data_IF_079110283023
#
_entry.id   IF_079110283023
#
_cell.length_a   1.000
_cell.length_b   1.000
_cell.length_c   1.000
_cell.angle_alpha   90.00
_cell.angle_beta   90.00
_cell.angle_gamma   90.00
#
_symmetry.space_group_name_H-M   'P 1'
#
loop_
_entity.id
_entity.type
_entity.pdbx_description
1 polymer ?
#
# COMPACT_ATOMS: atom_id res chain seq x y z
N UNK A 1 -14.15 10.37 3.90
CA UNK A 1 -12.66 10.60 3.79
C UNK A 1 -12.06 9.84 4.89
N UNK A 2 -11.83 8.47 4.34
CA UNK A 2 -11.14 7.23 5.18
C UNK A 2 -9.96 7.60 5.65
N UNK A 3 -9.40 8.76 6.96
CA UNK A 3 -8.58 8.61 7.17
C UNK A 3 -8.45 7.54 8.55
N UNK A 4 -7.09 6.77 7.88
CA UNK A 4 -6.43 5.57 8.92
C UNK A 4 -5.03 6.11 8.86
N UNK A 5 -4.38 6.94 9.71
CA UNK A 5 -3.39 7.08 9.99
C UNK A 5 -2.28 6.34 10.33
N UNK A 6 -2.66 4.93 10.80
CA UNK A 6 -1.46 3.72 10.67
C UNK A 6 -1.49 3.17 8.58
N UNK A 7 -2.52 3.73 8.15
CA UNK A 7 -2.48 3.03 6.88
C UNK A 7 -1.93 3.61 5.65
N UNK A 8 -1.82 4.75 5.57
CA UNK A 8 -2.18 5.87 4.96
C UNK A 8 -0.18 5.73 4.68
N UNK A 9 0.49 5.35 5.62
CA UNK A 9 1.98 5.93 5.12
C UNK A 9 2.02 4.36 4.75
N UNK A 10 1.91 2.90 4.70
CA UNK A 10 1.86 1.86 3.89
C UNK A 10 1.41 1.85 2.70
N UNK A 11 0.29 2.41 2.27
CA UNK A 11 -0.12 2.56 1.20
C UNK A 11 0.40 3.71 0.24
N UNK A 12 1.16 4.99 0.78
CA UNK A 12 2.55 5.75 0.39
C UNK A 12 3.66 4.79 0.26
N UNK A 13 3.92 3.87 0.86
CA UNK A 13 5.11 2.86 0.78
C UNK A 13 5.45 2.36 -0.64
N UNK A 14 3.78 1.55 -0.24
CA UNK A 14 3.21 0.24 -1.76
C UNK A 14 3.07 1.08 -2.81
N UNK A 15 2.24 2.34 -2.92
CA UNK A 15 2.82 3.15 -4.28
C UNK A 15 4.26 3.44 -4.75
N UNK A 16 4.66 3.75 -4.09
CA UNK A 16 6.18 4.17 -4.41
C UNK A 16 6.92 3.07 -4.76
N UNK A 17 6.79 2.03 -4.20
CA UNK A 17 7.44 0.68 -4.46
C UNK A 17 7.12 0.35 -5.83
N UNK A 18 5.89 0.06 -6.06
CA UNK A 18 5.17 -0.30 -7.24
C UNK A 18 5.76 0.69 -8.38
N UNK A 19 5.75 1.89 -8.28
CA UNK A 19 6.26 2.82 -9.07
C UNK A 19 7.93 2.72 -9.61
N UNK A 20 8.50 1.78 -9.08
CA UNK A 20 9.74 1.47 -9.29
C UNK A 20 10.34 0.50 -9.83
N UNK A 21 8.82 -0.61 -10.71
CA UNK A 21 8.82 -1.62 -11.41
C UNK A 21 8.83 -2.60 -10.90
N UNK A 22 9.32 -2.79 -9.59
CA UNK A 22 9.26 -4.44 -8.53
C UNK A 22 8.00 -4.88 -8.46
N UNK A 23 7.94 -6.31 -8.61
CA UNK A 23 6.91 -7.58 -8.61
C UNK A 23 6.21 -7.44 -7.23
N UNK A 24 5.03 -7.38 -7.30
CA UNK A 24 3.53 -7.53 -5.73
C UNK A 24 4.94 -8.46 -4.83
N UNK A 25 5.82 -9.95 -4.98
CA UNK A 25 6.14 -10.20 -4.14
C UNK A 25 7.86 -9.39 -3.94
N UNK A 26 8.53 -8.74 -4.77
CA UNK A 26 9.09 -8.08 -3.61
C UNK A 26 8.94 -6.89 -2.89
N UNK A 27 7.24 -6.17 -3.38
CA UNK A 27 7.17 -5.37 -2.60
C UNK A 27 6.18 -6.23 -0.92
N UNK A 28 6.22 -7.15 -1.23
CA UNK A 28 5.81 -7.90 0.00
C UNK A 28 7.38 -8.06 0.90
N UNK A 29 8.26 -8.53 0.49
CA UNK A 29 9.51 -8.40 1.03
C UNK A 29 10.18 -7.92 1.67
N UNK A 30 9.77 -6.52 1.20
CA UNK A 30 10.31 -5.16 1.06
C UNK A 30 9.38 -4.47 2.43
N UNK A 31 8.16 -4.49 2.68
CA UNK A 31 7.59 -5.01 3.81
C UNK A 31 7.53 -5.74 5.02
N UNK A 32 8.27 -6.66 4.73
CA UNK A 32 8.37 -7.58 6.22
C UNK A 32 9.74 -7.80 6.07
N UNK A 33 10.25 -7.45 5.33
CA UNK A 33 12.05 -6.56 6.52
C UNK A 33 11.91 -5.37 6.89
N UNK A 34 11.29 -4.23 6.01
CA UNK A 34 10.81 -2.79 7.09
C UNK A 34 10.12 -3.68 8.67
N UNK A 35 9.41 -4.69 8.70
CA UNK A 35 8.82 -4.73 9.53
C UNK A 35 7.30 -4.21 9.84
N UNK A 36 7.30 -3.63 8.74
CA UNK A 36 5.61 -3.30 8.43
C UNK A 36 4.72 -3.86 8.10
N UNK A 37 3.85 -3.93 9.67
CA UNK A 37 2.71 -5.06 10.00
C UNK A 37 1.61 -3.95 9.18
N UNK A 38 0.31 -4.81 8.93
CA UNK A 38 -0.70 -4.60 8.45
C UNK A 38 -1.59 -4.00 10.07
N UNK A 39 -3.14 -3.58 9.73
CA UNK A 39 -3.03 -2.68 11.10
C UNK A 39 -3.87 -3.90 12.05
N UNK A 40 -4.27 -5.08 11.94
CA UNK A 40 -3.87 -6.10 13.06
C UNK A 40 -2.86 -7.04 13.45
N UNK A 41 -1.37 -6.03 13.57
CA UNK A 41 -0.38 -6.56 13.59
C UNK A 41 0.15 -7.96 13.10
N UNK A 42 -0.34 -8.07 11.44
CA UNK A 42 -0.15 -9.24 10.72
C UNK A 42 0.68 -9.42 9.42
N UNK A 43 1.42 -9.99 9.49
CA UNK A 43 2.63 -10.09 8.02
C UNK A 43 1.31 -9.15 6.75
N UNK A 44 1.26 -8.81 6.09
CA UNK A 44 1.02 -8.35 4.32
C UNK A 44 0.86 -9.83 3.70
N UNK A 45 -0.30 -9.67 3.24
CA UNK A 45 -0.47 -11.11 2.35
C UNK A 45 -0.45 -10.72 0.71
N UNK A 46 -0.01 -11.53 -0.07
CA UNK A 46 0.53 -11.21 -1.59
C UNK A 46 -0.42 -10.73 -2.25
N UNK A 47 -1.68 -11.58 -1.52
CA UNK A 47 -3.42 -10.93 -2.19
C UNK A 47 -3.87 -9.42 -1.50
N UNK A 48 -3.76 -9.03 -0.54
CA UNK A 48 -3.30 -8.00 -0.31
C UNK A 48 -2.66 -6.43 -0.57
N UNK A 49 -1.75 -7.12 -0.97
CA UNK A 49 -0.79 -6.02 -1.77
C UNK A 49 -1.03 -6.02 -3.07
N UNK A 50 -1.56 -6.90 -3.72
CA UNK A 50 -2.14 -6.88 -5.23
C UNK A 50 -3.24 -6.42 -5.40
N UNK A 51 -4.17 -6.79 -4.29
CA UNK A 51 -5.59 -5.84 -4.46
C UNK A 51 -5.38 -3.90 -3.95
N UNK A 52 -4.06 -3.95 -3.24
CA UNK A 52 -4.03 -2.79 -3.30
C UNK A 52 -3.40 -1.86 -4.43
N UNK A 53 -2.08 -2.84 -5.28
CA UNK A 53 -1.51 -2.41 -6.57
C UNK A 53 -2.29 -2.04 -7.51
N UNK A 54 -3.69 -3.13 -7.72
CA UNK A 54 -4.66 -3.01 -8.87
C UNK A 54 -5.47 -1.88 -8.44
N UNK A 55 -5.95 -1.59 -7.46
CA UNK A 55 -6.73 0.05 -7.00
C UNK A 55 -5.97 1.15 -7.50
N UNK A 56 -4.60 0.99 -7.00
CA UNK A 56 -3.44 2.26 -7.88
C UNK A 56 -4.20 2.02 -9.38
N UNK A 57 -3.50 1.28 -10.29
CA UNK A 57 -3.67 1.16 -11.80
C UNK A 57 -5.15 1.70 -11.96
N UNK A 58 -6.25 0.85 -11.71
CA UNK A 58 -7.55 1.49 -11.76
C UNK A 58 -7.68 2.95 -11.13
N UNK A 59 -6.74 3.39 -10.64
CA UNK A 59 -7.39 4.76 -10.24
C UNK A 59 -8.40 5.07 -9.42
N UNK A 60 -8.60 3.59 -8.92
CA UNK A 60 -9.70 3.37 -7.92
C UNK A 60 -8.69 3.98 -6.26
N UNK A 61 -7.99 4.00 -6.15
CA UNK A 61 -7.17 4.31 -4.96
C UNK A 61 -6.13 5.92 -5.25
N UNK A 62 -6.18 6.84 -4.67
CA UNK A 62 -5.85 7.99 -5.22
C UNK A 62 -5.03 8.65 -4.03
N UNK A 63 -3.10 8.82 -4.26
CA UNK A 63 -2.90 9.30 -3.08
C UNK A 63 -3.00 11.03 -3.32
N UNK A 64 -3.27 11.67 -2.24
CA UNK A 64 -3.80 13.21 -2.31
C UNK A 64 -2.56 14.00 -1.70
N UNK A 65 -1.85 15.30 -2.16
CA UNK A 65 -1.04 15.74 -1.14
C UNK A 65 -1.97 15.99 -0.23
N UNK A 66 -1.03 16.12 0.73
CA UNK A 66 -1.38 16.46 2.20
C UNK A 66 -1.63 15.07 2.96
N UNK A 67 -1.10 13.93 3.09
CA UNK A 67 -1.44 12.49 3.73
C UNK A 67 -3.06 11.99 3.61
N UNK A 68 -3.51 12.57 2.57
CA UNK A 68 -4.75 11.60 2.28
C UNK A 68 -4.94 10.63 1.26
N UNK A 69 -5.85 9.91 0.93
CA UNK A 69 -6.04 8.77 0.23
C UNK A 69 -7.75 8.97 -0.54
N UNK A 70 -8.18 8.82 -1.88
CA UNK A 70 -9.36 8.89 -1.79
C UNK A 70 -9.88 7.50 -2.48
N UNK A 71 -10.94 7.13 -2.77
CA UNK A 71 -11.46 5.88 -3.08
C UNK A 71 -12.68 6.60 -3.64
N UNK A 72 -12.29 5.70 -5.22
CA UNK A 72 -12.78 6.79 -6.24
C UNK A 72 -14.47 5.74 -7.04
#
# INVERSE_FOLDING_TARGET
MTKHPTEFPVLLKIHWLRAQGPTVHQINQELDEQKIKSRKGKKWSWAAIRNIVQRFEQKILIIKDGGQYELR
#
